data_IF_942837319708
#
_entry.id   IF_942837319708
#
_cell.length_a   1.000
_cell.length_b   1.000
_cell.length_c   1.000
_cell.angle_alpha   90.00
_cell.angle_beta   90.00
_cell.angle_gamma   90.00
#
_symmetry.space_group_name_H-M   'P 1'
#
loop_
_entity.id
_entity.type
_entity.pdbx_description
1 polymer ?
2 branched ?
3 water ?
#
# COMPACT_ATOMS: atom_id res chain seq x y z
N UNK A 10 -1.44 1.91 19.49
CA UNK A 10 -0.85 1.11 18.36
C UNK A 10 -1.74 -0.06 17.92
N UNK A 11 -1.49 -0.54 16.70
CA UNK A 11 -2.34 -1.54 16.06
C UNK A 11 -1.60 -2.84 15.83
N UNK A 12 -2.26 -3.97 15.89
CA UNK A 12 -1.59 -5.25 15.64
C UNK A 12 -1.43 -5.48 14.11
N UNK A 13 -0.27 -5.87 13.68
CA UNK A 13 0.05 -6.24 12.33
C UNK A 13 0.10 -7.77 12.21
N UNK A 14 -0.48 -8.41 11.22
CA UNK A 14 -1.21 -7.75 10.09
C UNK A 14 -2.53 -7.20 10.48
N UNK A 15 -2.90 -6.06 9.88
CA UNK A 15 -4.07 -5.34 10.25
C UNK A 15 -4.99 -5.26 9.07
N UNK A 16 -6.26 -5.49 9.34
CA UNK A 16 -7.28 -5.31 8.31
C UNK A 16 -8.14 -4.06 8.58
N UNK A 17 -8.15 -3.15 7.61
CA UNK A 17 -8.89 -1.93 7.65
C UNK A 17 -10.05 -2.17 6.69
N UNK A 18 -11.31 -2.29 7.17
CA UNK A 18 -12.43 -2.40 6.28
C UNK A 18 -12.67 -1.10 5.59
N UNK A 19 -13.13 -1.09 4.32
CA UNK A 19 -13.38 0.10 3.53
C UNK A 19 -14.86 0.04 3.17
N UNK A 20 -15.72 0.51 4.08
CA UNK A 20 -17.15 0.21 3.89
C UNK A 20 -17.76 0.74 2.58
N UNK A 21 -18.41 -0.13 1.84
CA UNK A 21 -18.95 0.26 0.54
C UNK A 21 -17.92 0.37 -0.57
N UNK A 22 -16.66 -0.02 -0.28
CA UNK A 22 -15.57 -0.01 -1.20
C UNK A 22 -14.87 1.27 -1.35
N UNK A 23 -13.98 1.34 -2.25
CA UNK A 23 -13.32 2.62 -2.51
C UNK A 23 -14.03 3.36 -3.58
N UNK A 24 -13.73 4.62 -3.60
CA UNK A 24 -14.36 5.60 -4.48
C UNK A 24 -13.35 6.71 -4.69
N UNK A 25 -13.43 7.39 -5.85
CA UNK A 25 -12.60 8.54 -5.99
C UNK A 25 -12.88 9.56 -4.89
N UNK A 26 -11.80 10.21 -4.48
CA UNK A 26 -11.70 11.21 -3.43
C UNK A 26 -11.51 10.60 -2.05
N UNK A 27 -11.49 9.26 -1.95
CA UNK A 27 -11.14 8.62 -0.69
C UNK A 27 -9.65 8.64 -0.47
N UNK A 28 -9.22 9.08 0.73
CA UNK A 28 -7.81 9.17 1.08
C UNK A 28 -7.54 8.28 2.26
N UNK A 29 -6.61 7.34 2.09
CA UNK A 29 -6.25 6.42 3.16
C UNK A 29 -4.88 6.92 3.64
N UNK A 30 -4.72 6.99 4.92
CA UNK A 30 -3.51 7.43 5.55
C UNK A 30 -3.03 6.37 6.53
N UNK A 31 -1.78 5.95 6.36
CA UNK A 31 -1.17 4.96 7.25
C UNK A 31 0.09 5.54 7.85
N UNK A 32 0.16 5.45 9.14
CA UNK A 32 1.32 6.00 9.89
C UNK A 32 1.98 4.85 10.63
N UNK A 33 3.30 4.72 10.48
CA UNK A 33 3.98 3.65 11.25
C UNK A 33 5.46 3.87 11.25
N UNK A 34 6.21 2.90 11.77
CA UNK A 34 7.64 2.96 11.76
C UNK A 34 8.16 1.68 11.24
N UNK A 35 9.15 1.75 10.39
CA UNK A 35 9.78 0.55 9.80
C UNK A 35 10.62 -0.10 10.90
N UNK A 36 10.50 -1.41 11.08
CA UNK A 36 11.35 -2.14 12.02
C UNK A 36 12.83 -2.01 11.57
N UNK A 37 13.76 -2.18 12.54
CA UNK A 37 15.14 -2.42 12.22
C UNK A 37 15.30 -3.67 11.38
N UNK A 38 16.19 -3.60 10.40
CA UNK A 38 16.50 -4.71 9.43
C UNK A 38 15.26 -5.27 8.72
N UNK A 39 14.23 -4.43 8.56
CA UNK A 39 13.08 -4.79 7.78
C UNK A 39 13.49 -5.44 6.45
N UNK A 40 12.62 -6.38 6.05
CA UNK A 40 12.70 -6.98 4.77
C UNK A 40 11.61 -6.51 3.78
N UNK A 41 10.39 -6.35 4.28
CA UNK A 41 9.26 -6.03 3.38
C UNK A 41 8.15 -5.32 4.09
N UNK A 42 7.39 -4.52 3.35
CA UNK A 42 6.10 -3.97 3.85
C UNK A 42 5.09 -4.36 2.76
N UNK A 43 3.81 -4.53 3.10
CA UNK A 43 2.81 -4.70 2.06
C UNK A 43 1.49 -4.05 2.42
N UNK A 44 0.92 -3.39 1.42
CA UNK A 44 -0.48 -2.95 1.51
C UNK A 44 -1.19 -3.75 0.45
N UNK A 45 -2.34 -4.32 0.79
CA UNK A 45 -3.16 -5.15 -0.12
C UNK A 45 -4.62 -4.70 -0.10
N UNK A 46 -5.04 -3.95 -1.14
CA UNK A 46 -6.45 -3.55 -1.33
C UNK A 46 -7.12 -4.78 -1.92
N UNK A 47 -8.12 -5.35 -1.25
CA UNK A 47 -8.74 -6.61 -1.61
C UNK A 47 -10.14 -6.47 -2.13
N UNK A 48 -10.44 -7.30 -3.12
CA UNK A 48 -11.80 -7.51 -3.62
C UNK A 48 -12.06 -9.01 -3.40
N UNK A 49 -12.64 -9.37 -2.28
CA UNK A 49 -12.72 -10.81 -1.94
C UNK A 49 -11.29 -11.41 -1.86
N UNK A 50 -11.05 -12.53 -2.53
CA UNK A 50 -9.73 -13.11 -2.60
C UNK A 50 -8.76 -12.39 -3.53
N UNK A 51 -9.31 -11.60 -4.39
CA UNK A 51 -8.47 -10.87 -5.36
C UNK A 51 -7.81 -9.71 -4.65
N UNK A 52 -6.58 -9.41 -5.10
CA UNK A 52 -5.85 -8.25 -4.65
C UNK A 52 -5.85 -7.26 -5.77
N UNK A 53 -6.64 -6.20 -5.60
CA UNK A 53 -6.71 -5.17 -6.62
C UNK A 53 -5.46 -4.35 -6.76
N UNK A 54 -4.84 -4.02 -5.64
CA UNK A 54 -3.57 -3.26 -5.63
C UNK A 54 -2.75 -3.76 -4.46
N UNK A 55 -1.61 -4.37 -4.79
CA UNK A 55 -0.57 -4.78 -3.88
C UNK A 55 0.56 -3.79 -4.03
N UNK A 56 0.92 -3.15 -2.92
CA UNK A 56 2.03 -2.18 -2.85
C UNK A 56 3.05 -2.73 -1.90
N UNK A 57 4.25 -3.09 -2.41
CA UNK A 57 5.19 -3.96 -1.68
C UNK A 57 6.62 -3.45 -1.76
N UNK A 58 6.97 -2.56 -0.85
CA UNK A 58 8.40 -2.20 -0.65
C UNK A 58 9.20 -3.44 -0.21
N UNK A 59 10.29 -3.67 -0.91
CA UNK A 59 11.27 -4.74 -0.66
C UNK A 59 12.59 -4.08 -0.36
N UNK A 60 13.07 -4.36 0.83
CA UNK A 60 14.34 -3.77 1.35
C UNK A 60 15.60 -4.46 0.84
N UNK A 61 15.57 -5.70 0.39
CA UNK A 61 16.73 -6.40 -0.13
C UNK A 61 16.31 -7.45 -1.10
N UNK A 62 15.99 -7.02 -2.29
CA UNK A 62 15.81 -7.87 -3.42
C UNK A 62 17.11 -7.82 -4.23
N UNK A 63 17.95 -8.89 -4.07
CA UNK A 63 19.24 -8.94 -4.74
C UNK A 63 20.07 -7.65 -4.44
N UNK A 64 20.02 -7.25 -3.15
CA UNK A 64 20.74 -6.13 -2.62
C UNK A 64 20.35 -4.79 -3.18
N UNK A 65 19.07 -4.71 -3.65
CA UNK A 65 18.46 -3.52 -4.14
C UNK A 65 17.20 -3.31 -3.34
N UNK A 66 16.82 -2.05 -3.20
CA UNK A 66 15.56 -1.65 -2.59
C UNK A 66 14.62 -1.27 -3.73
N UNK A 67 13.40 -1.81 -3.75
CA UNK A 67 12.48 -1.60 -4.88
C UNK A 67 11.06 -1.68 -4.31
N UNK A 68 10.15 -0.95 -4.93
CA UNK A 68 8.73 -1.11 -4.64
C UNK A 68 8.11 -1.87 -5.78
N UNK A 69 7.43 -2.97 -5.45
CA UNK A 69 6.77 -3.78 -6.47
C UNK A 69 5.27 -3.60 -6.26
N UNK A 70 4.59 -3.28 -7.34
CA UNK A 70 3.13 -3.22 -7.32
C UNK A 70 2.51 -4.17 -8.27
N UNK A 71 1.37 -4.73 -7.94
CA UNK A 71 0.74 -5.76 -8.78
C UNK A 71 -0.71 -5.98 -8.37
N UNK A 72 -1.37 -6.88 -9.11
CA UNK A 72 -2.74 -7.26 -8.88
C UNK A 72 -2.80 -8.77 -8.88
N UNK A 73 -3.58 -9.42 -8.01
CA UNK A 73 -3.69 -10.89 -8.00
C UNK A 73 -5.17 -11.22 -8.34
N UNK A 74 -5.39 -12.00 -9.41
CA UNK A 74 -6.67 -12.39 -9.86
C UNK A 74 -6.74 -13.89 -9.92
N UNK A 75 -7.77 -14.44 -9.27
CA UNK A 75 -7.92 -15.91 -9.27
C UNK A 75 -6.63 -16.61 -8.81
N UNK A 76 -5.96 -16.03 -7.79
CA UNK A 76 -4.72 -16.53 -7.28
C UNK A 76 -3.48 -16.41 -8.14
N UNK A 77 -3.55 -15.66 -9.21
CA UNK A 77 -2.44 -15.41 -10.09
C UNK A 77 -1.99 -13.94 -10.07
N UNK A 78 -0.69 -13.78 -9.81
CA UNK A 78 -0.13 -12.45 -9.94
C UNK A 78 0.04 -12.03 -11.39
N UNK A 79 -0.18 -10.77 -11.70
CA UNK A 79 -0.11 -10.20 -13.01
C UNK A 79 1.25 -9.58 -13.32
N UNK A 80 1.23 -8.64 -14.22
CA UNK A 80 2.46 -7.87 -14.62
C UNK A 80 2.89 -6.94 -13.48
N UNK A 81 4.10 -7.07 -12.96
CA UNK A 81 4.59 -6.17 -11.95
C UNK A 81 4.91 -4.82 -12.50
N UNK A 82 4.63 -3.80 -11.70
CA UNK A 82 5.07 -2.46 -11.92
C UNK A 82 6.09 -2.11 -10.86
N UNK A 83 7.32 -1.76 -11.24
CA UNK A 83 8.43 -1.56 -10.34
C UNK A 83 8.91 -0.14 -10.31
N UNK A 84 9.14 0.37 -9.11
CA UNK A 84 9.56 1.74 -8.83
C UNK A 84 10.86 1.57 -8.03
N UNK A 85 11.93 2.20 -8.53
CA UNK A 85 13.21 2.26 -7.83
C UNK A 85 13.33 3.43 -6.82
N UNK A 86 12.49 4.45 -6.92
CA UNK A 86 12.46 5.48 -5.89
C UNK A 86 11.93 4.82 -4.61
N UNK A 87 12.69 4.97 -3.51
CA UNK A 87 12.46 4.15 -2.31
C UNK A 87 12.54 5.02 -1.09
N UNK A 88 11.41 5.59 -0.67
CA UNK A 88 11.40 6.57 0.42
C UNK A 88 11.41 6.01 1.84
N UNK A 89 11.36 4.72 2.03
CA UNK A 89 11.32 4.11 3.34
C UNK A 89 12.71 3.85 3.83
N UNK A 90 12.86 3.91 5.16
CA UNK A 90 14.17 3.63 5.77
C UNK A 90 14.00 2.81 7.01
N UNK A 91 14.80 1.74 7.16
CA UNK A 91 14.68 0.89 8.32
C UNK A 91 14.85 1.76 9.57
N UNK A 92 14.00 1.48 10.54
CA UNK A 92 14.04 2.15 11.82
C UNK A 92 13.32 3.48 11.87
N UNK A 93 12.80 3.94 10.74
CA UNK A 93 12.31 5.34 10.71
C UNK A 93 10.78 5.44 10.48
N UNK A 94 10.16 6.47 11.08
CA UNK A 94 8.70 6.67 10.93
C UNK A 94 8.38 7.13 9.51
N UNK A 95 7.22 6.70 9.03
CA UNK A 95 6.75 7.03 7.72
C UNK A 95 5.24 7.35 7.76
N UNK A 96 4.83 7.97 6.65
CA UNK A 96 3.40 8.22 6.39
C UNK A 96 3.17 7.78 4.97
N UNK A 97 2.16 6.91 4.73
CA UNK A 97 1.78 6.58 3.39
C UNK A 97 0.40 7.12 3.22
N UNK A 98 0.16 7.84 2.12
CA UNK A 98 -1.16 8.32 1.76
C UNK A 98 -1.49 7.72 0.41
N UNK A 99 -2.68 7.11 0.33
CA UNK A 99 -3.15 6.57 -0.92
C UNK A 99 -4.48 7.30 -1.26
N UNK A 100 -4.47 8.05 -2.34
CA UNK A 100 -5.64 8.83 -2.78
C UNK A 100 -6.21 8.07 -3.97
N UNK A 101 -7.51 7.70 -3.84
CA UNK A 101 -8.20 7.07 -4.96
C UNK A 101 -8.62 8.15 -5.96
N UNK A 102 -8.14 8.00 -7.16
CA UNK A 102 -8.54 8.87 -8.26
C UNK A 102 -9.35 8.04 -9.23
N UNK A 103 -10.03 8.70 -10.19
CA UNK A 103 -10.89 7.97 -11.10
C UNK A 103 -10.17 6.85 -11.86
N UNK A 104 -8.92 7.08 -12.26
CA UNK A 104 -8.18 6.07 -13.04
C UNK A 104 -7.07 5.33 -12.40
N UNK A 105 -6.68 5.76 -11.20
CA UNK A 105 -5.54 5.15 -10.55
C UNK A 105 -5.60 5.40 -9.07
N UNK A 106 -4.84 4.58 -8.32
CA UNK A 106 -4.44 4.91 -6.97
C UNK A 106 -3.21 5.78 -7.04
N UNK A 107 -3.20 6.87 -6.30
CA UNK A 107 -2.08 7.80 -6.25
C UNK A 107 -1.42 7.68 -4.88
N UNK A 108 -0.14 7.35 -4.81
CA UNK A 108 0.54 7.11 -3.54
C UNK A 108 1.58 8.20 -3.28
N UNK A 109 1.50 8.74 -2.09
CA UNK A 109 2.53 9.64 -1.53
C UNK A 109 3.14 9.08 -0.28
N UNK A 110 4.46 9.27 -0.07
CA UNK A 110 5.13 8.83 1.16
C UNK A 110 5.79 10.09 1.76
N UNK A 111 5.54 10.32 3.02
CA UNK A 111 6.12 11.51 3.71
C UNK A 111 5.91 12.71 2.92
N UNK A 112 4.67 12.82 2.44
CA UNK A 112 4.18 14.04 1.68
C UNK A 112 4.72 14.22 0.34
N UNK A 113 5.55 13.32 -0.22
CA UNK A 113 6.09 13.40 -1.53
C UNK A 113 5.46 12.32 -2.46
N UNK A 114 4.93 12.76 -3.57
CA UNK A 114 4.38 11.85 -4.58
C UNK A 114 5.37 10.76 -4.89
N UNK A 115 4.92 9.51 -4.92
CA UNK A 115 5.72 8.34 -5.19
C UNK A 115 5.34 7.67 -6.49
N UNK A 116 4.09 7.22 -6.66
CA UNK A 116 3.71 6.51 -7.83
C UNK A 116 2.22 6.51 -8.01
N UNK A 117 1.81 6.14 -9.22
CA UNK A 117 0.38 5.93 -9.48
C UNK A 117 0.20 4.52 -10.00
N UNK A 118 -0.94 3.91 -9.75
CA UNK A 118 -1.23 2.54 -10.19
C UNK A 118 -2.61 2.56 -10.84
N UNK A 119 -2.63 2.32 -12.15
CA UNK A 119 -3.84 2.35 -12.91
C UNK A 119 -4.76 1.25 -12.47
N UNK A 120 -6.06 1.53 -12.40
CA UNK A 120 -7.03 0.50 -11.94
C UNK A 120 -7.11 -0.65 -12.91
N UNK A 121 -6.79 -1.83 -12.44
CA UNK A 121 -6.98 -3.07 -13.17
C UNK A 121 -8.27 -3.71 -12.78
N UNK A 122 -8.55 -3.74 -11.50
CA UNK A 122 -9.85 -4.16 -10.89
C UNK A 122 -10.73 -2.94 -10.99
N UNK A 123 -11.79 -2.98 -11.81
CA UNK A 123 -12.54 -1.76 -12.09
C UNK A 123 -13.82 -1.62 -11.32
N UNK A 124 -14.21 -2.63 -10.53
CA UNK A 124 -15.32 -2.56 -9.67
C UNK A 124 -14.91 -1.99 -8.33
N UNK A 125 -14.66 -0.70 -8.31
CA UNK A 125 -14.09 0.03 -7.13
C UNK A 125 -14.90 -0.21 -5.89
N UNK A 126 -16.23 -0.21 -6.01
CA UNK A 126 -17.09 -0.39 -4.87
C UNK A 126 -16.96 -1.80 -4.24
N UNK A 127 -16.29 -2.75 -4.93
CA UNK A 127 -16.08 -4.09 -4.39
C UNK A 127 -14.73 -4.30 -3.73
N UNK A 128 -13.92 -3.23 -3.72
CA UNK A 128 -12.62 -3.25 -3.06
C UNK A 128 -12.86 -2.78 -1.65
N UNK A 129 -13.10 -3.75 -0.80
CA UNK A 129 -13.73 -3.47 0.46
C UNK A 129 -12.88 -3.66 1.69
N UNK A 130 -11.61 -3.99 1.53
CA UNK A 130 -10.72 -4.16 2.68
C UNK A 130 -9.31 -3.75 2.25
N UNK A 131 -8.56 -3.25 3.20
CA UNK A 131 -7.12 -3.00 3.08
C UNK A 131 -6.36 -3.76 4.11
N UNK A 132 -5.47 -4.63 3.67
CA UNK A 132 -4.58 -5.34 4.57
C UNK A 132 -3.27 -4.67 4.67
N UNK A 133 -2.74 -4.53 5.88
CA UNK A 133 -1.43 -3.84 6.13
C UNK A 133 -0.56 -4.81 6.80
N UNK A 134 0.55 -5.18 6.22
CA UNK A 134 1.40 -6.24 6.77
C UNK A 134 2.87 -5.93 6.60
N UNK A 135 3.69 -6.76 7.21
CA UNK A 135 5.14 -6.67 7.01
C UNK A 135 5.84 -6.07 8.21
N UNK A 136 7.04 -5.59 7.92
CA UNK A 136 7.99 -5.32 9.00
C UNK A 136 7.90 -3.91 9.56
N UNK A 137 6.78 -3.65 10.14
CA UNK A 137 6.43 -2.36 10.67
C UNK A 137 5.81 -2.44 12.03
N UNK A 138 5.92 -1.31 12.73
CA UNK A 138 5.06 -1.02 13.90
C UNK A 138 4.01 -0.08 13.36
N UNK A 139 2.75 -0.39 13.52
CA UNK A 139 1.68 0.40 12.91
C UNK A 139 1.06 1.30 13.93
N UNK A 140 1.05 2.60 13.68
CA UNK A 140 0.57 3.59 14.55
C UNK A 140 -0.87 4.00 14.31
N UNK A 141 -1.24 4.15 13.04
CA UNK A 141 -2.63 4.38 12.72
C UNK A 141 -2.93 4.10 11.25
N UNK A 142 -4.20 3.81 10.99
CA UNK A 142 -4.70 3.50 9.64
C UNK A 142 -6.10 4.02 9.56
N UNK A 143 -6.33 4.96 8.73
CA UNK A 143 -7.63 5.61 8.65
C UNK A 143 -7.91 6.11 7.26
N UNK A 144 -9.12 6.64 7.06
CA UNK A 144 -9.51 7.13 5.75
C UNK A 144 -10.44 8.32 5.99
N UNK A 145 -10.50 9.13 4.96
CA UNK A 145 -11.37 10.27 4.92
C UNK A 145 -11.68 10.63 3.45
N UNK A 146 -12.71 11.47 3.24
CA UNK A 146 -13.06 11.90 1.93
C UNK A 146 -12.52 13.32 1.73
N UNK A 147 -11.82 13.56 0.67
CA UNK A 147 -11.29 14.89 0.40
C UNK A 147 -12.11 15.56 -0.69
X LIG B 1 10.29 -10.82 -11.46
X LIG B 1 11.00 -10.92 -10.46
X LIG B 1 12.43 -10.43 -10.38
X LIG B 1 10.60 -11.42 -9.26
X LIG B 1 9.28 -12.08 -9.24
X LIG B 1 9.47 -13.59 -9.57
X LIG B 1 9.75 -13.76 -11.03
X LIG B 1 10.32 -14.97 -11.43
X LIG B 1 10.64 -15.13 -12.91
X LIG B 1 10.50 -15.88 -10.61
X LIG B 1 8.81 -11.87 -7.78
X LIG B 1 8.64 -10.44 -7.63
X LIG B 1 7.56 -12.64 -7.57
X LIG B 1 7.82 -14.13 -7.92
X LIG B 1 6.52 -14.95 -7.79
X LIG B 1 5.36 -14.39 -8.44
X LIG B 1 8.23 -14.16 -9.26
X LIG B 1 7.29 -12.49 -6.22
X LIG B 2 4.07 -10.72 -4.44
X LIG B 2 4.50 -12.03 -3.83
X LIG B 2 5.84 -12.36 -4.31
X LIG B 2 5.97 -12.30 -5.79
X LIG B 2 4.17 -9.42 -7.99
X LIG B 2 6.10 -13.76 -3.93
X LIG B 2 4.82 -9.59 -3.80
X LIG B 2 4.24 -10.71 -5.96
X LIG B 2 3.90 -9.38 -6.61
X LIG B 2 5.62 -10.99 -6.28
X LIG B 2 4.48 -11.91 -2.44
X LIG B 2 3.17 -12.18 -1.90
X LIG B 2 3.29 -12.39 -0.39
X LIG B 2 2.15 -12.54 0.36
X LIG B 2 2.31 -12.73 1.75
X LIG B 2 3.55 -12.80 2.38
X LIG B 2 4.68 -12.71 1.65
X LIG B 2 4.55 -12.50 0.25
X LIG B 2 5.92 -12.78 2.31
X LIG B 2 7.20 -12.62 1.61
#
# INVERSE_FOLDING_TARGET
GSPYGAPAGPLIVPYNLPLPGGVVPRMLITILGTVKPNANRIALDFQRGNDVAFHFNPRFNENNRRVIVCNTKLDNNWGREERQSVFPFESGKPFKIQVLVEPDHFKVAVNDAHLLQYNHRVKKLNEISKLGISGDIDLTSASYTMI
TVD O7 C7 C8 N2 C2 C1 N1 C9 C10 O9 C3 O3 C4 C5 C6 O6 O5 O4
TVM C4 C3 C2 C1 O6 O2 O4 C5 C6 O5 O3 C24 C25 C26 C27 C28 C29 C30 O31 C32
#
